data_IF_569320298893
#
_entry.id   IF_569320298893
#
_cell.length_a   1.000
_cell.length_b   1.000
_cell.length_c   1.000
_cell.angle_alpha   90.00
_cell.angle_beta   90.00
_cell.angle_gamma   90.00
#
_symmetry.space_group_name_H-M   'P 1'
#
loop_
_entity.id
_entity.type
_entity.pdbx_description
1 polymer ?
#
# COMPACT_ATOMS: atom_id res chain seq x y z
N UNK A 1 10.97 16.98 1.91
CA UNK A 1 9.88 15.59 2.09
C UNK A 1 9.69 15.03 3.41
N UNK A 2 8.60 14.87 3.22
CA UNK A 2 8.02 14.04 4.47
C UNK A 2 8.57 12.52 4.59
N UNK A 3 8.92 12.03 5.72
CA UNK A 3 9.27 10.73 5.80
C UNK A 3 8.06 9.52 5.67
N UNK A 4 8.77 8.20 5.13
CA UNK A 4 8.11 6.98 5.32
C UNK A 4 8.72 6.15 6.33
N UNK A 5 8.07 5.12 6.68
CA UNK A 5 8.99 4.32 7.41
C UNK A 5 8.42 2.52 7.42
N UNK A 6 7.19 2.46 6.62
CA UNK A 6 6.77 1.25 6.10
C UNK A 6 6.08 1.22 5.03
N UNK A 7 6.42 0.75 3.76
CA UNK A 7 5.65 0.00 2.66
C UNK A 7 4.50 -1.02 2.99
N UNK A 8 3.39 -1.46 2.26
CA UNK A 8 2.75 -2.53 1.91
C UNK A 8 2.33 -2.61 1.12
N UNK A 9 2.19 -3.65 0.09
CA UNK A 9 1.46 -4.47 -0.55
C UNK A 9 0.49 -4.79 -0.95
N UNK A 10 -0.59 -4.33 -0.59
CA UNK A 10 -1.90 -5.11 -1.21
C UNK A 10 -2.24 -5.82 -2.14
N UNK A 11 -2.79 -7.01 -2.09
CA UNK A 11 -3.51 -8.50 -3.19
C UNK A 11 -4.85 -8.17 -3.54
N UNK A 12 -5.34 -8.07 -4.31
CA UNK A 12 -7.16 -7.82 -4.50
C UNK A 12 -7.08 -7.01 -2.78
N UNK A 13 -6.73 -6.31 -2.30
CA UNK A 13 -7.24 -5.56 -1.22
C UNK A 13 -7.10 -6.10 -0.27
N UNK A 14 -6.42 -7.22 0.43
CA UNK A 14 -5.58 -7.87 1.76
C UNK A 14 -4.00 -7.20 1.53
N UNK A 15 -3.86 -6.98 2.58
CA UNK A 15 -2.33 -6.66 2.68
C UNK A 15 -1.39 -8.49 2.91
N UNK A 16 -0.99 -8.25 1.98
CA UNK A 16 0.62 -9.55 2.02
C UNK A 16 1.25 -9.47 3.19
N UNK A 17 1.34 -10.64 4.23
CA UNK A 17 2.57 -10.14 4.85
C UNK A 17 3.86 -10.45 4.50
N UNK A 18 3.93 -11.12 3.73
CA UNK A 18 5.33 -11.10 2.73
C UNK A 18 5.77 -9.80 2.23
N UNK A 19 4.82 -8.98 1.89
CA UNK A 19 4.94 -8.25 1.07
C UNK A 19 4.72 -6.66 2.24
N UNK A 20 5.12 -6.55 3.61
CA UNK A 20 5.39 -5.93 4.38
C UNK A 20 6.70 -5.75 4.93
N UNK A 21 7.20 -4.40 4.56
CA UNK A 21 8.36 -3.38 4.20
C UNK A 21 8.51 -2.47 5.82
N UNK A 22 9.11 -2.88 6.68
CA UNK A 22 10.07 -1.49 7.78
C UNK A 22 10.93 -1.35 7.77
N UNK A 23 11.02 0.03 7.98
CA UNK A 23 12.40 0.45 8.11
C UNK A 23 13.56 -0.37 9.16
N UNK A 24 12.26 -0.48 10.15
CA UNK A 24 13.35 -1.75 11.12
C UNK A 24 13.71 -2.83 10.81
N UNK A 25 12.79 -3.91 10.27
CA UNK A 25 13.49 -5.04 9.36
C UNK A 25 13.94 -4.96 8.00
N UNK A 26 13.92 -3.77 7.12
CA UNK A 26 14.43 -4.22 5.73
C UNK A 26 15.21 -2.28 6.09
N UNK A 27 16.04 -1.74 6.77
CA UNK A 27 16.49 -0.52 6.99
C UNK A 27 17.65 -0.34 5.26
N UNK A 28 18.00 -0.93 4.80
CA UNK A 28 18.61 -0.66 3.38
C UNK A 28 17.79 -0.29 1.89
N UNK A 29 16.13 -0.55 2.10
CA UNK A 29 15.05 -0.34 1.38
C UNK A 29 15.21 1.12 1.46
N UNK A 30 15.02 1.87 2.92
CA UNK A 30 14.45 2.91 3.13
C UNK A 30 16.11 4.32 3.09
N UNK A 31 15.79 5.15 2.26
CA UNK A 31 16.36 6.20 2.39
C UNK A 31 16.28 7.71 3.24
N UNK A 32 17.02 8.55 3.82
CA UNK A 32 17.11 9.44 4.20
C UNK A 32 16.85 11.02 3.42
N UNK A 33 17.50 10.45 2.13
CA UNK A 33 16.95 12.06 0.93
C UNK A 33 15.64 12.28 0.35
N UNK A 34 15.46 12.14 -1.04
CA UNK A 34 14.32 12.58 -1.25
C UNK A 34 13.46 11.39 -1.37
N UNK A 35 14.03 10.10 -1.60
CA UNK A 35 13.29 9.52 -2.09
C UNK A 35 13.77 8.82 -1.04
N UNK A 36 12.67 8.17 -0.51
CA UNK A 36 12.28 7.75 1.05
C UNK A 36 12.21 5.60 0.74
N UNK A 37 11.68 5.20 0.06
CA UNK A 37 11.65 4.18 -0.24
C UNK A 37 12.17 3.28 -1.66
N UNK A 38 13.09 2.51 -2.12
CA UNK A 38 13.26 2.09 -3.04
C UNK A 38 13.65 0.72 -3.49
N UNK A 39 13.40 -0.16 -3.94
CA UNK A 39 13.68 -1.85 -3.90
C UNK A 39 12.52 -2.91 -4.84
N UNK A 40 13.38 -3.47 -5.56
CA UNK A 40 12.31 -4.12 -6.44
C UNK A 40 11.86 -4.88 -5.79
N UNK A 41 10.83 -5.52 -5.95
CA UNK A 41 9.34 -6.30 -4.90
C UNK A 41 8.86 -7.38 -5.77
N UNK A 42 9.61 -8.65 -5.91
CA UNK A 42 8.91 -9.33 -6.41
C UNK A 42 7.67 -10.29 -6.04
N UNK A 43 6.84 -10.09 -6.68
CA UNK A 43 5.09 -10.76 -6.35
C UNK A 43 5.18 -11.83 -6.85
N UNK A 44 4.72 -12.45 -6.41
CA UNK A 44 4.25 -14.40 -7.02
C UNK A 44 2.60 -13.95 -7.72
N UNK A 45 1.89 -14.23 -8.21
CA UNK A 45 0.57 -14.36 -8.67
C UNK A 45 0.01 -15.43 -8.81
N UNK A 46 -0.90 -15.98 -8.75
CA UNK A 46 -1.68 -17.67 -9.12
C UNK A 46 -2.26 -16.77 -10.02
N UNK A 47 -3.53 -15.85 -9.95
CA UNK A 47 -4.54 -15.67 -10.52
C UNK A 47 -4.06 -14.02 -11.03
N UNK A 48 -5.23 -13.37 -11.79
CA UNK A 48 -5.39 -12.36 -11.68
C UNK A 48 -5.66 -11.34 -10.63
N UNK A 49 -4.91 -10.28 -10.29
CA UNK A 49 -4.54 -9.44 -9.54
C UNK A 49 -4.78 -7.88 -9.38
N UNK A 50 -5.34 -7.35 -9.02
CA UNK A 50 -5.22 -5.80 -8.61
C UNK A 50 -3.82 -5.76 -7.49
N UNK A 51 -3.07 -5.11 -7.56
CA UNK A 51 -2.21 -4.40 -6.64
C UNK A 51 -1.95 -3.05 -6.09
N UNK A 52 -2.27 -2.85 -4.72
CA UNK A 52 -2.11 -1.30 -4.38
C UNK A 52 -0.74 -1.14 -3.65
N UNK A 53 0.01 -0.18 -3.74
CA UNK A 53 1.19 -0.20 -2.73
C UNK A 53 0.64 1.24 -1.61
N UNK A 54 0.78 0.84 -0.25
CA UNK A 54 0.60 1.96 0.67
C UNK A 54 1.62 2.79 1.60
N UNK A 55 2.25 3.46 1.77
CA UNK A 55 3.47 4.36 2.81
C UNK A 55 2.61 4.92 3.49
N UNK A 56 3.63 4.56 4.40
CA UNK A 56 3.24 5.50 5.88
C UNK A 56 4.65 5.42 6.51
N UNK A 57 4.89 6.76 6.98
CA UNK A 57 5.06 7.49 8.48
C UNK A 57 4.54 7.14 9.73
N UNK A 58 4.48 5.81 10.31
CA UNK A 58 4.02 4.71 11.51
C UNK A 58 4.84 5.62 12.65
N UNK A 59 3.87 5.81 13.40
CA UNK A 59 4.27 7.13 14.48
C UNK A 59 5.07 7.89 14.36
N UNK A 60 5.12 8.36 13.23
CA UNK A 60 5.51 10.05 12.37
C UNK A 60 4.04 11.04 12.35
N UNK A 61 4.04 12.02 12.02
CA UNK A 61 3.43 13.06 12.35
C UNK A 61 3.84 14.20 10.98
N UNK A 62 2.61 14.38 10.62
CA UNK A 62 2.75 15.55 9.28
C UNK A 62 3.24 17.05 9.37
N UNK A 63 3.03 17.11 10.49
CA UNK A 63 3.63 18.28 11.03
C UNK A 63 3.06 19.80 10.87
N UNK A 64 3.43 20.50 10.57
CA UNK A 64 2.48 22.17 10.30
C UNK A 64 2.13 21.46 9.00
N UNK A 65 0.67 21.63 8.72
CA UNK A 65 -0.65 22.00 7.74
C UNK A 65 -1.34 22.67 7.68
N UNK A 66 -1.69 23.10 6.62
CA UNK A 66 -2.85 24.00 6.38
C UNK A 66 -4.51 23.43 6.75
N UNK A 67 -5.04 24.38 7.30
CA UNK A 67 -6.71 23.25 7.72
C UNK A 67 -7.23 23.53 9.13
N UNK A 68 -8.56 23.48 9.43
CA UNK A 68 -9.21 23.55 10.70
C UNK A 68 -8.64 22.44 11.48
N UNK A 69 -8.20 21.23 10.99
CA UNK A 69 -8.45 19.79 11.54
C UNK A 69 -7.16 19.38 11.90
N UNK A 70 -7.13 18.34 12.99
CA UNK A 70 -6.17 17.31 13.44
C UNK A 70 -4.96 16.47 12.00
N UNK A 71 -4.80 17.79 10.71
CA UNK A 71 -4.35 16.91 10.18
C UNK A 71 -2.68 16.93 10.28
N UNK A 72 -2.10 17.64 11.00
CA UNK A 72 -0.61 17.83 11.62
C UNK A 72 -0.24 17.26 12.53
N UNK A 73 -0.87 16.11 13.31
CA UNK A 73 -0.90 15.34 14.06
C UNK A 73 -1.06 13.56 13.77
N UNK A 74 -1.65 13.63 12.30
CA UNK A 74 -1.78 12.34 11.76
C UNK A 74 -0.46 11.83 10.87
N UNK A 75 0.10 11.00 10.54
CA UNK A 75 1.01 10.15 9.97
C UNK A 75 1.17 10.91 8.47
N UNK A 76 1.87 11.11 7.93
CA UNK A 76 1.71 10.79 5.90
C UNK A 76 1.74 9.54 5.50
N UNK A 77 0.34 9.59 5.08
CA UNK A 77 0.47 8.82 4.09
C UNK A 77 0.90 8.58 2.41
N UNK A 78 0.87 7.45 1.39
CA UNK A 78 0.69 7.51 0.18
C UNK A 78 -0.17 6.74 -0.28
N UNK A 79 -0.98 6.28 -1.51
CA UNK A 79 -0.97 5.20 -1.47
C UNK A 79 -1.29 5.00 -3.31
N UNK A 80 -0.65 4.15 -3.71
CA UNK A 80 -0.55 4.01 -5.61
C UNK A 80 -2.01 4.32 -5.85
N UNK A 81 -2.14 4.59 -7.30
CA UNK A 81 -3.20 3.88 -7.88
C UNK A 81 -3.24 2.31 -8.28
N UNK A 82 -4.19 1.72 -8.44
CA UNK A 82 -4.29 0.51 -8.86
C UNK A 82 -3.42 -0.25 -9.93
N UNK A 83 -2.41 -1.22 -10.04
CA UNK A 83 -2.15 -1.83 -10.84
C UNK A 83 -2.59 -2.97 -11.14
N UNK A 84 -3.48 -3.01 -12.27
CA UNK A 84 -4.22 -4.85 -12.72
C UNK A 84 -3.40 -5.48 -13.48
N UNK A 85 -3.08 -6.82 -13.00
CA UNK A 85 -2.41 -7.84 -13.62
C UNK A 85 -3.31 -8.43 -14.06
N UNK A 86 -3.18 -9.31 -15.40
CA UNK A 86 -3.87 -10.39 -16.16
C UNK A 86 -2.82 -11.16 -16.13
N UNK A 87 -2.83 -11.94 -15.41
CA UNK A 87 -1.60 -13.62 -15.60
C UNK A 87 -1.81 -14.52 -16.79
N UNK A 88 -3.04 -14.50 -17.36
CA UNK A 88 -3.03 -15.45 -18.25
C UNK A 88 -3.18 -14.89 -19.80
N UNK A 89 -3.29 -13.06 -19.88
CA UNK A 89 -3.38 -12.64 -21.00
C UNK A 89 -5.08 -12.81 -21.64
N UNK A 90 -6.07 -13.28 -20.94
CA UNK A 90 -7.38 -13.57 -21.65
C UNK A 90 -8.35 -12.16 -20.77
N UNK A 91 -8.08 -11.04 -20.22
CA UNK A 91 -8.45 -10.13 -19.85
C UNK A 91 -8.94 -10.18 -18.27
N UNK A 92 -8.68 -9.14 -17.65
CA UNK A 92 -8.41 -9.17 -16.63
C UNK A 92 -9.88 -9.54 -15.71
N UNK A 93 -9.96 -10.51 -14.68
CA UNK A 93 -10.82 -10.94 -13.69
C UNK A 93 -10.82 -10.96 -12.53
N UNK A 94 -11.58 -9.80 -11.73
CA UNK A 94 -11.62 -9.56 -10.21
C UNK A 94 -12.21 -11.02 -9.68
N UNK A 95 -11.41 -11.13 -8.44
CA UNK A 95 -11.49 -12.67 -8.22
C UNK A 95 -12.93 -12.61 -7.06
N UNK A 96 -13.43 -11.18 -6.84
CA UNK A 96 -14.84 -11.51 -6.09
C UNK A 96 -14.97 -11.16 -4.78
N UNK A 97 -13.51 -11.39 -4.07
CA UNK A 97 -13.44 -11.15 -2.51
C UNK A 97 -14.25 -9.58 -2.02
N UNK A 98 -15.16 -9.92 -0.92
CA UNK A 98 -15.65 -8.73 -0.24
C UNK A 98 -14.63 -8.42 0.58
N UNK A 99 -13.91 -8.55 0.86
CA UNK A 99 -13.12 -8.01 2.02
C UNK A 99 -13.43 -8.73 3.60
N UNK A 100 -14.77 -9.40 3.13
CA UNK A 100 -15.63 -9.69 4.89
C UNK A 100 -16.48 -9.27 5.05
N UNK A 101 -17.11 -8.11 4.46
CA UNK A 101 -17.72 -6.70 4.13
C UNK A 101 -19.27 -6.74 3.95
N UNK A 102 -20.35 -7.08 4.66
CA UNK A 102 -21.57 -7.09 3.91
C UNK A 102 -21.76 -6.34 2.98
N UNK A 103 -21.96 -7.11 1.61
CA UNK A 103 -22.66 -6.25 0.65
C UNK A 103 -24.50 -6.70 0.59
N UNK A 104 -24.83 -5.40 0.44
CA UNK A 104 -26.12 -5.85 -0.09
C UNK A 104 -26.79 -6.36 -1.46
N UNK A 105 -26.02 -7.54 -1.25
CA UNK A 105 -26.59 -8.41 -2.61
C UNK A 105 -27.66 -8.54 -2.62
N UNK A 106 -28.58 -8.23 -3.93
CA UNK A 106 -30.08 -8.35 -3.96
C UNK A 106 -30.22 -9.85 -4.39
N UNK A 107 -31.14 -10.06 -4.09
CA UNK A 107 -32.08 -11.63 -4.38
C UNK A 107 -32.12 -11.91 -5.74
#
# INVERSE_FOLDING_TARGET
WLDINRVQVFVNGRPNNDLNFTRRETPTHFGDGVVKFETDIPVELSEDAHLIVAAIGEGLTLGRVMGPLWGGEKPPVAVSNPIFVDVDGSGFKANGDLLDVPLPLSK
#
